data_IF_378347834642
#
_entry.id   IF_378347834642
#
_cell.length_a   1.000
_cell.length_b   1.000
_cell.length_c   1.000
_cell.angle_alpha   90.00
_cell.angle_beta   90.00
_cell.angle_gamma   90.00
#
_symmetry.space_group_name_H-M   'P 1'
#
loop_
_entity.id
_entity.type
_entity.pdbx_description
1 polymer ?
#
# COMPACT_ATOMS: atom_id res chain seq x y z
N UNK A 1 3.13 -9.94 4.38
CA UNK A 1 3.48 -11.59 4.17
C UNK A 1 2.48 -12.45 3.45
N UNK A 2 3.98 -13.23 3.35
CA UNK A 2 3.44 -14.69 1.47
C UNK A 2 2.87 -14.28 0.26
N UNK A 3 1.39 -14.24 -0.01
CA UNK A 3 1.34 -14.25 -1.57
C UNK A 3 -0.29 -12.95 -1.39
N UNK A 4 -0.26 -12.62 -0.36
CA UNK A 4 -1.62 -11.79 -0.17
C UNK A 4 -1.30 -10.35 -0.71
N UNK A 5 -0.21 -9.45 -1.04
CA UNK A 5 -0.23 -8.43 -1.77
C UNK A 5 -0.27 -8.86 -3.23
N UNK A 6 0.12 -9.67 -3.57
CA UNK A 6 0.01 -9.92 -5.08
C UNK A 6 -1.76 -10.58 -5.31
N UNK A 7 -1.92 -11.12 -4.62
CA UNK A 7 -3.71 -11.75 -4.63
C UNK A 7 -4.37 -10.51 -4.47
N UNK A 8 -4.22 -9.29 -3.88
CA UNK A 8 -5.01 -8.16 -3.87
C UNK A 8 -4.63 -7.53 -4.81
N UNK A 9 -4.09 -7.30 -5.04
CA UNK A 9 -3.73 -6.36 -6.33
C UNK A 9 -4.35 -7.29 -7.45
N UNK A 10 -3.97 -8.61 -7.83
CA UNK A 10 -4.54 -9.27 -8.65
C UNK A 10 -6.24 -9.12 -8.87
N UNK A 11 -6.91 -9.04 -7.56
CA UNK A 11 -8.81 -8.87 -7.38
C UNK A 11 -8.81 -7.60 -7.55
N UNK A 12 -8.10 -6.59 -7.21
CA UNK A 12 -8.58 -5.08 -7.44
C UNK A 12 -8.51 -4.72 -9.08
N UNK A 13 -7.36 -5.57 -9.40
CA UNK A 13 -6.92 -5.64 -11.28
C UNK A 13 -8.43 -5.93 -11.80
N UNK A 14 -8.87 -7.35 -11.39
CA UNK A 14 -10.22 -7.53 -12.10
C UNK A 14 -11.17 -6.43 -11.85
N UNK A 15 -11.48 -5.40 -10.77
CA UNK A 15 -12.50 -4.76 -10.93
C UNK A 15 -12.35 -3.66 -11.65
N UNK A 16 -11.10 -3.09 -10.91
CA UNK A 16 -10.69 -1.69 -11.67
C UNK A 16 -9.47 -1.54 -13.21
N UNK A 17 -9.14 -2.69 -13.40
CA UNK A 17 -8.52 -2.49 -14.12
C UNK A 17 -6.86 -2.62 -14.20
N UNK A 18 -6.00 -2.63 -14.66
CA UNK A 18 -4.86 -1.98 -14.93
C UNK A 18 -4.19 -0.67 -13.78
N UNK A 19 -3.08 -0.89 -12.98
CA UNK A 19 -3.11 -0.16 -11.79
C UNK A 19 -1.35 0.16 -11.72
N UNK A 20 -0.83 1.02 -12.73
CA UNK A 20 0.32 1.29 -13.56
C UNK A 20 0.83 1.37 -12.19
N UNK A 21 0.51 2.24 -11.63
CA UNK A 21 1.85 2.28 -10.46
C UNK A 21 1.97 2.10 -9.01
N UNK A 22 1.12 0.39 -8.94
CA UNK A 22 1.16 -0.12 -7.94
C UNK A 22 2.01 -1.78 -8.04
N UNK A 23 3.06 -1.95 -7.40
CA UNK A 23 3.56 -3.04 -7.44
C UNK A 23 3.47 -3.72 -6.01
N UNK A 24 3.16 -4.86 -5.82
CA UNK A 24 3.00 -5.52 -5.08
C UNK A 24 4.62 -6.75 -4.26
N UNK A 25 5.05 -6.72 -3.12
CA UNK A 25 6.25 -7.44 -2.85
C UNK A 25 5.40 -8.11 -1.08
N UNK A 26 6.27 -9.59 -1.66
CA UNK A 26 6.00 -10.48 -0.88
C UNK A 26 7.08 -10.71 0.32
N UNK A 27 6.67 -10.96 1.45
CA UNK A 27 7.65 -11.14 2.42
C UNK A 27 7.50 -12.70 2.96
N UNK A 28 8.36 -13.85 2.18
CA UNK A 28 8.59 -14.90 2.46
C UNK A 28 8.95 -15.71 3.25
N UNK A 29 8.76 -17.08 3.52
CA UNK A 29 8.89 -17.77 4.82
C UNK A 29 10.36 -17.55 4.75
N UNK A 30 11.51 -17.88 5.69
CA UNK A 30 13.09 -17.50 5.71
C UNK A 30 13.54 -16.14 5.04
N UNK A 31 12.80 -15.06 4.89
CA UNK A 31 13.32 -13.70 3.82
C UNK A 31 13.28 -12.92 5.26
N UNK A 32 14.46 -12.78 5.30
CA UNK A 32 15.03 -11.16 6.27
C UNK A 32 14.34 -10.09 6.10
N UNK A 33 14.00 -9.34 7.39
CA UNK A 33 13.39 -8.11 7.20
C UNK A 33 14.23 -7.28 6.33
N UNK A 34 15.72 -7.26 6.57
CA UNK A 34 16.76 -6.59 5.75
C UNK A 34 16.63 -6.50 4.25
N UNK A 35 16.23 -7.93 3.88
CA UNK A 35 16.41 -8.50 2.44
C UNK A 35 14.63 -7.67 1.96
N UNK A 36 13.46 -7.62 2.55
CA UNK A 36 12.51 -7.10 2.49
C UNK A 36 12.37 -5.38 1.93
N UNK A 37 12.98 -5.15 2.91
CA UNK A 37 14.11 -3.53 2.94
C UNK A 37 14.07 -3.13 1.56
N UNK A 38 15.32 -3.80 1.06
CA UNK A 38 16.07 -3.49 0.33
C UNK A 38 15.06 -3.78 -1.08
N UNK A 39 14.20 -5.13 -1.63
CA UNK A 39 13.78 -4.87 -2.21
C UNK A 39 12.36 -3.53 -2.62
N UNK A 40 12.46 -3.17 -1.52
CA UNK A 40 11.32 -2.09 -1.19
C UNK A 40 11.73 -0.10 -1.67
N UNK A 41 13.03 -0.14 -0.84
CA UNK A 41 14.09 0.47 -1.59
C UNK A 41 14.23 0.79 -3.02
N UNK A 42 14.44 -0.12 -3.75
CA UNK A 42 14.56 -0.52 -4.96
C UNK A 42 13.55 0.30 -5.76
N UNK A 43 12.47 0.21 -5.26
CA UNK A 43 11.28 0.68 -6.37
C UNK A 43 10.64 2.10 -5.65
N UNK A 44 11.11 2.46 -4.39
CA UNK A 44 10.95 3.72 -3.84
C UNK A 44 11.42 5.12 -4.85
N UNK A 45 10.79 6.38 -5.04
CA UNK A 45 11.74 7.08 -5.52
C UNK A 45 11.65 8.59 -4.15
N UNK A 46 12.45 9.25 -4.05
CA UNK A 46 12.43 10.38 -2.59
C UNK A 46 12.09 11.44 -3.18
N UNK A 47 11.50 11.98 -4.62
CA UNK A 47 10.62 12.68 -5.17
C UNK A 47 9.11 12.41 -5.10
N UNK A 48 9.08 11.36 -4.80
CA UNK A 48 7.53 11.19 -4.98
C UNK A 48 6.78 10.42 -3.41
N UNK A 49 5.54 10.81 -3.51
CA UNK A 49 4.66 10.32 -2.48
C UNK A 49 3.94 8.79 -2.83
N UNK A 50 4.31 8.21 -1.78
CA UNK A 50 4.23 6.73 -1.77
C UNK A 50 2.98 5.99 -0.33
N UNK A 51 2.11 5.60 -0.62
CA UNK A 51 1.26 5.28 0.13
C UNK A 51 2.20 3.45 0.05
N UNK A 52 1.99 2.99 1.09
CA UNK A 52 2.55 1.30 1.53
C UNK A 52 1.45 0.85 2.03
N UNK A 53 0.46 -0.07 1.55
CA UNK A 53 -0.43 -0.85 2.26
C UNK A 53 0.03 -1.96 2.58
N UNK A 54 -0.33 -2.71 4.05
CA UNK A 54 0.04 -3.68 5.02
C UNK A 54 -0.76 -4.43 5.15
N UNK A 55 -0.68 -5.86 5.32
CA UNK A 55 -1.86 -6.62 5.71
C UNK A 55 -1.88 -6.93 7.43
N UNK A 56 -1.50 -6.76 8.24
CA UNK A 56 -1.36 -6.51 9.61
C UNK A 56 -0.41 -5.34 10.23
N UNK A 57 -0.95 -4.58 11.23
CA UNK A 57 -0.18 -3.54 11.80
C UNK A 57 0.78 -4.04 13.02
N UNK A 58 1.61 -3.93 13.20
CA UNK A 58 3.01 -4.29 13.96
C UNK A 58 3.97 -5.54 13.18
N UNK A 59 3.19 -6.22 12.42
CA UNK A 59 4.10 -7.26 11.70
C UNK A 59 5.55 -6.35 11.04
N UNK A 60 6.11 -7.48 10.33
CA UNK A 60 7.81 -7.00 9.77
C UNK A 60 7.44 -6.00 8.65
N UNK A 61 6.39 -6.55 8.32
CA UNK A 61 6.25 -5.43 6.28
C UNK A 61 5.78 -3.82 6.79
N UNK A 62 5.08 -4.02 7.79
CA UNK A 62 4.07 -2.86 8.56
C UNK A 62 5.49 -2.04 9.30
N UNK A 63 6.90 -2.52 9.99
CA UNK A 63 7.71 -2.28 10.90
C UNK A 63 8.73 -1.36 9.75
N UNK A 64 8.54 -2.00 8.76
CA UNK A 64 9.89 -1.91 7.57
C UNK A 64 9.06 -0.04 6.77
N UNK A 65 8.22 -0.05 6.38
CA UNK A 65 6.81 0.78 6.13
C UNK A 65 7.83 2.08 6.74
N UNK A 66 7.03 1.94 8.72
CA UNK A 66 7.06 3.05 8.89
C UNK A 66 8.44 3.83 9.19
N UNK A 67 10.22 2.36 9.32
CA UNK A 67 11.42 2.68 9.39
C UNK A 67 11.81 4.01 7.79
N UNK A 68 11.24 3.17 7.02
CA UNK A 68 11.70 3.90 5.55
C UNK A 68 10.60 5.16 5.37
N UNK A 69 9.81 5.86 6.32
CA UNK A 69 8.82 6.74 6.03
C UNK A 69 9.90 7.74 6.93
N UNK A 70 11.02 7.52 7.12
CA UNK A 70 12.07 8.49 7.81
C UNK A 70 12.93 9.05 6.75
N UNK A 71 13.07 8.35 5.62
CA UNK A 71 13.66 8.50 4.79
C UNK A 71 13.37 8.86 3.29
N UNK A 72 11.65 8.79 3.24
CA UNK A 72 11.29 9.18 1.88
C UNK A 72 10.02 9.12 2.26
N UNK A 73 8.86 9.63 1.36
CA UNK A 73 7.47 10.78 1.45
C UNK A 73 6.82 9.45 1.63
N UNK A 74 6.89 8.73 2.96
CA UNK A 74 5.71 7.30 2.70
C UNK A 74 4.95 7.66 3.97
N UNK A 75 3.61 7.39 3.70
CA UNK A 75 2.26 6.65 4.22
C UNK A 75 2.20 5.61 4.12
N UNK A 76 2.02 4.70 5.98
CA UNK A 76 1.50 3.21 5.68
C UNK A 76 0.16 3.34 6.21
N UNK A 77 -0.53 2.05 5.53
CA UNK A 77 -1.85 1.82 5.88
C UNK A 77 -1.43 0.65 6.43
N UNK A 78 -2.01 -0.34 7.34
CA UNK A 78 -2.12 -1.27 7.67
C UNK A 78 -3.37 -1.99 7.83
N UNK A 79 -3.95 -3.35 7.64
CA UNK A 79 -5.16 -3.90 7.21
C UNK A 79 -5.59 -3.82 6.23
N UNK A 80 -4.89 -3.75 5.23
CA UNK A 80 -5.20 -3.32 3.88
C UNK A 80 -6.59 -4.05 3.28
N UNK A 81 -7.53 -3.83 2.52
CA UNK A 81 -8.99 -4.34 1.93
C UNK A 81 -8.79 -3.62 0.67
N UNK A 82 -9.55 -4.80 -0.38
CA UNK A 82 -9.72 -4.37 -1.89
C UNK A 82 -10.44 -2.95 -1.87
N UNK A 83 -11.43 -2.56 -1.06
CA UNK A 83 -11.85 -0.95 -1.11
C UNK A 83 -10.89 0.00 -0.99
N UNK A 84 -9.47 -0.41 0.00
CA UNK A 84 -8.52 0.47 -0.25
C UNK A 84 -7.82 0.86 -1.53
N UNK A 85 -7.42 -0.30 -1.70
CA UNK A 85 -6.89 -0.43 -3.33
C UNK A 85 -7.69 0.14 -4.49
N UNK A 86 -8.84 -0.20 -4.49
CA UNK A 86 -9.68 0.52 -5.21
C UNK A 86 -9.99 2.31 -4.99
N UNK A 87 -9.84 2.65 -4.11
CA UNK A 87 -10.32 3.86 -3.82
C UNK A 87 -8.82 4.43 -4.28
N UNK A 88 -7.76 3.75 -4.14
CA UNK A 88 -6.33 4.66 -4.29
C UNK A 88 -6.14 4.70 -5.81
N UNK A 89 -6.40 3.73 -6.61
CA UNK A 89 -6.73 3.90 -7.57
C UNK A 89 -7.54 4.90 -8.42
N UNK A 90 -8.88 4.74 -7.93
CA UNK A 90 -9.86 5.83 -8.52
C UNK A 90 -9.07 7.18 -8.36
N UNK A 91 -8.70 7.48 -7.50
CA UNK A 91 -7.78 8.58 -6.48
C UNK A 91 -6.87 9.16 -7.59
N UNK A 92 -5.91 8.53 -8.09
CA UNK A 92 -5.10 8.43 -9.33
C UNK A 92 -5.73 8.90 -10.57
N UNK A 93 -6.27 8.58 -10.65
CA UNK A 93 -7.05 9.12 -12.21
C UNK A 93 -8.20 10.24 -11.98
N UNK A 94 -8.04 10.75 -11.05
CA UNK A 94 -8.83 11.63 -10.54
C UNK A 94 -8.46 13.26 -10.67
N UNK A 95 -9.12 14.18 -11.31
CA UNK A 95 -8.06 15.73 -11.63
C UNK A 95 -8.36 16.27 -10.73
N UNK A 96 -9.17 16.08 -9.83
CA UNK A 96 -9.11 16.79 -8.46
C UNK A 96 -7.56 16.71 -7.68
N UNK A 97 -6.78 18.11 -7.20
CA UNK A 97 -6.23 18.06 -6.57
C UNK A 97 -6.29 17.85 -5.42
N UNK A 98 -5.55 17.10 -4.59
CA UNK A 98 -5.86 16.75 -3.19
C UNK A 98 -4.29 16.83 -2.78
N UNK A 99 -4.02 16.99 -1.12
CA UNK A 99 -3.11 16.48 -0.04
C UNK A 99 -2.64 15.28 -0.23
N UNK A 100 -1.50 14.72 0.25
CA UNK A 100 -1.15 13.70 0.57
C UNK A 100 -1.97 13.05 1.64
N UNK A 101 -2.09 13.59 2.74
CA UNK A 101 -3.13 13.77 3.78
C UNK A 101 -4.54 13.42 3.49
N UNK A 102 -5.56 14.12 2.33
CA UNK A 102 -6.54 13.81 2.05
C UNK A 102 -6.89 12.72 1.26
N UNK A 103 -5.49 12.41 0.26
CA UNK A 103 -5.70 10.87 -0.09
C UNK A 103 -5.95 9.64 0.99
N UNK A 104 -4.96 9.59 1.79
CA UNK A 104 -4.33 8.93 2.66
C UNK A 104 -5.91 8.78 3.93
N UNK A 105 -6.76 9.85 4.10
CA UNK A 105 -7.74 9.85 5.12
C UNK A 105 -9.20 9.55 3.82
N UNK A 106 -9.06 9.42 2.65
CA UNK A 106 -10.03 8.73 1.77
C UNK A 106 -9.99 7.65 1.88
N UNK A 107 -9.14 6.84 1.68
CA UNK A 107 -8.76 5.55 1.79
C UNK A 107 -8.80 4.57 2.86
N UNK A 108 -8.55 5.44 3.76
CA UNK A 108 -8.79 4.94 5.25
C UNK A 108 -9.93 4.69 5.39
N UNK A 109 -11.21 5.73 5.40
CA UNK A 109 -12.58 5.97 4.78
C UNK A 109 -13.32 4.74 4.40
N UNK A 110 -12.74 4.59 3.26
CA UNK A 110 -13.23 3.56 2.14
C UNK A 110 -12.98 1.90 3.17
N UNK A 111 -12.10 1.94 3.14
CA UNK A 111 -11.55 0.51 3.87
C UNK A 111 -12.38 0.15 4.99
N UNK A 112 -12.48 1.45 5.68
CA UNK A 112 -13.26 1.48 7.43
C UNK A 112 -15.09 1.00 7.11
N UNK A 113 -15.10 1.60 6.13
CA UNK A 113 -16.74 1.44 5.68
C UNK A 113 -17.25 0.10 4.84
N UNK A 114 -16.45 -0.85 4.57
CA UNK A 114 -16.46 -2.21 4.03
C UNK A 114 -16.34 -3.18 5.17
N UNK A 115 -16.29 -2.78 6.07
CA UNK A 115 -16.50 -3.93 7.70
C UNK A 115 -17.86 -3.11 8.26
N UNK A 116 -18.69 -4.66 7.42
CA UNK A 116 -20.55 -4.85 7.69
C UNK A 116 -20.46 -5.46 8.44
N UNK A 117 -21.11 -5.50 9.12
CA UNK A 117 -21.41 -6.65 10.45
C UNK A 117 -22.94 -7.04 10.17
#
# INVERSE_FOLDING_TARGET
HGEAGNALLASSEMIVGKTPHTTAISLMPGMSPEALMQQVKTILNPDVETIIFTDIYGGTPSNIAYLLSREFPIRCISGVNLAMLIEANMLQDSDEEQSFDEYIQHIHDAGKEMIQT
#
